data_IF_963655711703
#
_entry.id   IF_963655711703
#
_cell.length_a   1.000
_cell.length_b   1.000
_cell.length_c   1.000
_cell.angle_alpha   90.00
_cell.angle_beta   90.00
_cell.angle_gamma   90.00
#
_symmetry.space_group_name_H-M   'P 1'
#
loop_
_entity.id
_entity.type
_entity.pdbx_description
1 polymer ?
#
# COMPACT_ATOMS: atom_id res chain seq x y z
N UNK A 1 -6.48 19.17 -25.58
CA UNK A 1 -7.13 19.17 -24.06
C UNK A 1 -7.83 21.12 -24.31
N UNK A 2 -9.10 20.76 -23.50
CA UNK A 2 -9.54 21.85 -23.69
C UNK A 2 -10.17 22.07 -22.13
N UNK A 3 -9.11 22.47 -21.26
CA UNK A 3 -9.40 22.63 -20.02
C UNK A 3 -8.38 23.96 -19.42
N UNK A 4 -8.85 24.80 -18.23
CA UNK A 4 -8.05 26.03 -18.02
C UNK A 4 -6.73 25.32 -16.59
N UNK A 5 -7.41 24.20 -16.30
CA UNK A 5 -6.35 24.16 -15.19
C UNK A 5 -6.78 22.45 -15.52
N UNK A 6 -4.88 22.12 -14.91
CA UNK A 6 -4.50 20.77 -14.93
C UNK A 6 -4.01 20.26 -13.90
N UNK A 7 -4.63 19.22 -13.09
CA UNK A 7 -4.05 18.70 -11.67
C UNK A 7 -3.66 17.44 -11.45
N UNK A 8 -2.91 17.33 -11.16
CA UNK A 8 -1.80 15.94 -11.06
C UNK A 8 -2.13 15.15 -9.82
N UNK A 9 -2.43 14.42 -9.55
CA UNK A 9 -2.50 14.01 -7.99
C UNK A 9 -1.06 13.40 -7.63
N UNK A 10 -0.32 13.37 -7.86
CA UNK A 10 0.77 13.32 -7.79
C UNK A 10 2.43 14.01 -8.64
N UNK A 11 3.29 14.39 -7.79
CA UNK A 11 4.99 15.17 -8.55
C UNK A 11 5.45 13.69 -9.56
N UNK A 12 5.18 12.20 -9.53
CA UNK A 12 5.21 11.17 -10.59
C UNK A 12 3.83 11.34 -11.72
N UNK A 13 2.99 11.39 -11.21
CA UNK A 13 1.98 12.02 -12.95
C UNK A 13 2.81 12.98 -13.13
N UNK A 14 3.19 14.35 -12.79
CA UNK A 14 3.00 15.53 -12.97
C UNK A 14 4.23 15.13 -13.92
N UNK A 15 5.14 14.96 -13.55
CA UNK A 15 6.51 14.54 -14.49
C UNK A 15 6.28 13.88 -15.49
N UNK A 16 5.40 12.82 -15.67
CA UNK A 16 5.06 12.32 -16.48
C UNK A 16 3.97 11.82 -17.57
N UNK A 17 3.03 13.07 -17.14
CA UNK A 17 2.55 14.16 -18.51
C UNK A 17 3.65 15.32 -18.93
N UNK A 18 4.82 15.87 -17.58
CA UNK A 18 5.15 16.90 -18.89
C UNK A 18 6.20 15.90 -19.44
N UNK A 19 6.77 14.49 -19.48
CA UNK A 19 7.43 13.58 -20.52
C UNK A 19 6.87 13.37 -21.40
N UNK A 20 5.52 12.94 -21.68
CA UNK A 20 4.77 12.32 -22.95
C UNK A 20 4.33 13.25 -23.51
N UNK A 21 3.66 14.06 -23.02
CA UNK A 21 2.98 15.51 -23.18
C UNK A 21 3.23 17.16 -23.47
N UNK A 22 4.41 17.37 -23.54
CA UNK A 22 5.26 18.60 -23.27
C UNK A 22 4.61 19.18 -24.35
N UNK A 23 3.47 19.17 -25.46
CA UNK A 23 3.10 20.24 -26.03
C UNK A 23 1.82 20.77 -25.11
N UNK A 24 1.50 20.26 -24.19
CA UNK A 24 0.49 20.50 -23.00
C UNK A 24 0.83 21.87 -22.09
N UNK A 25 2.08 21.73 -22.28
CA UNK A 25 3.11 22.88 -21.35
C UNK A 25 3.30 24.12 -22.05
N UNK A 26 3.02 24.29 -23.64
CA UNK A 26 2.79 25.71 -24.53
C UNK A 26 1.87 26.09 -24.27
N UNK A 27 0.73 25.27 -23.94
CA UNK A 27 -0.23 26.76 -24.24
C UNK A 27 -0.17 27.01 -22.71
N UNK A 28 -1.13 28.12 -22.87
CA UNK A 28 -1.28 28.95 -21.70
C UNK A 28 -2.15 28.56 -20.39
N UNK A 29 -1.73 27.13 -20.25
CA UNK A 29 -2.95 26.53 -18.82
C UNK A 29 -2.28 26.28 -17.78
N UNK A 30 -2.70 26.34 -16.47
CA UNK A 30 -2.40 25.87 -15.03
C UNK A 30 -2.14 24.69 -15.16
N UNK A 31 -0.48 24.12 -14.91
CA UNK A 31 -0.32 22.99 -14.38
C UNK A 31 -0.33 22.86 -13.05
N UNK A 32 -0.67 22.10 -12.06
CA UNK A 32 -0.43 21.94 -10.40
C UNK A 32 -0.29 20.79 -10.22
N UNK A 33 0.11 20.52 -8.97
CA UNK A 33 0.11 19.23 -8.04
C UNK A 33 -0.97 19.34 -6.94
N UNK A 34 -1.87 18.96 -7.19
CA UNK A 34 -2.68 18.58 -5.67
C UNK A 34 -2.79 17.03 -5.17
N UNK A 35 -1.77 17.00 -4.39
CA UNK A 35 -1.82 15.10 -3.77
C UNK A 35 -2.81 15.00 -3.64
N UNK A 36 -3.13 13.31 -3.74
CA UNK A 36 -4.71 12.95 -3.18
C UNK A 36 -4.67 13.06 -1.54
N UNK A 37 -5.99 13.19 -1.18
CA UNK A 37 -6.08 12.87 0.39
C UNK A 37 -6.84 11.78 0.35
N UNK A 38 -6.19 11.03 1.68
CA UNK A 38 -7.09 10.17 1.92
C UNK A 38 -8.05 10.55 3.48
N UNK A 39 -9.14 9.60 3.79
CA UNK A 39 -10.49 10.09 4.77
C UNK A 39 -9.16 9.72 6.68
N UNK A 40 -8.57 10.50 7.02
CA UNK A 40 -7.68 10.07 7.79
C UNK A 40 -8.80 9.61 9.19
N UNK A 41 -10.02 10.17 9.31
CA UNK A 41 -11.15 9.71 10.58
C UNK A 41 -11.49 8.41 10.10
N UNK A 42 -11.39 7.77 8.95
CA UNK A 42 -12.36 6.88 8.90
C UNK A 42 -10.61 5.31 8.60
N UNK A 43 -9.89 6.28 8.72
CA UNK A 43 -8.61 4.70 8.52
C UNK A 43 -7.87 5.26 9.56
N UNK A 44 -8.30 5.35 11.31
CA UNK A 44 -8.08 5.53 12.98
C UNK A 44 -7.69 3.92 13.65
N UNK A 45 -7.00 3.95 13.97
CA UNK A 45 -6.59 2.53 14.49
C UNK A 45 -7.31 2.84 16.20
N UNK A 46 -7.67 4.01 16.47
CA UNK A 46 -8.44 4.05 17.74
C UNK A 46 -9.88 3.80 17.66
N UNK A 47 -10.72 3.84 16.53
CA UNK A 47 -11.74 3.57 15.97
C UNK A 47 -12.31 2.77 16.23
N UNK A 48 -11.77 0.96 15.95
CA UNK A 48 -12.20 -0.33 15.70
C UNK A 48 -12.47 -0.52 17.14
N UNK A 49 -13.26 -1.73 17.22
CA UNK A 49 -13.44 -1.91 18.12
C UNK A 49 -12.65 -4.03 18.54
N UNK A 50 -12.36 -4.18 19.53
CA UNK A 50 -11.39 -5.48 19.46
C UNK A 50 -12.50 -7.18 19.54
N UNK A 51 -13.56 -7.06 19.79
CA UNK A 51 -14.85 -7.92 18.96
C UNK A 51 -15.06 -8.21 17.26
N UNK A 52 -14.73 -7.00 17.07
CA UNK A 52 -15.05 -7.07 15.41
C UNK A 52 -13.14 -7.43 14.84
N UNK A 53 -12.02 -7.17 15.62
CA UNK A 53 -11.24 -8.07 14.75
C UNK A 53 -11.14 -8.99 15.12
N UNK A 54 -11.53 -10.11 16.36
CA UNK A 54 -11.47 -10.82 16.61
C UNK A 54 -12.61 -11.89 15.45
N UNK A 55 -13.66 -10.83 15.41
CA UNK A 55 -14.80 -11.63 14.40
C UNK A 55 -14.10 -11.53 12.88
N UNK A 56 -13.53 -10.92 12.57
CA UNK A 56 -12.18 -10.92 11.02
C UNK A 56 -11.35 -12.13 11.28
N UNK A 57 -10.70 -11.91 12.18
CA UNK A 57 -9.88 -13.02 12.31
C UNK A 57 -10.21 -14.50 12.30
N UNK A 58 -11.18 -14.45 13.51
CA UNK A 58 -12.09 -16.10 12.67
C UNK A 58 -12.54 -16.65 11.80
N UNK A 59 -12.94 -15.03 10.64
CA UNK A 59 -13.59 -15.19 9.48
C UNK A 59 -12.64 -15.83 8.43
N UNK A 60 -11.28 -15.21 9.28
CA UNK A 60 -10.10 -15.58 7.90
C UNK A 60 -9.09 -16.80 8.21
N UNK A 61 -10.16 -17.10 9.32
CA UNK A 61 -9.12 -18.51 10.55
C UNK A 61 -7.66 -18.20 10.48
N UNK A 62 -7.36 -16.99 10.71
CA UNK A 62 -6.21 -16.88 11.14
C UNK A 62 -5.70 -16.23 12.56
N UNK A 63 -4.88 -17.07 13.45
CA UNK A 63 -4.11 -17.06 14.53
C UNK A 63 -3.47 -16.15 14.87
N UNK A 64 -3.69 -14.71 15.62
CA UNK A 64 -2.69 -14.04 16.07
C UNK A 64 -1.60 -14.38 17.03
N UNK A 65 -0.52 -15.92 16.86
CA UNK A 65 0.17 -16.32 17.98
C UNK A 65 1.73 -15.54 16.53
N UNK A 66 1.40 -15.69 15.63
CA UNK A 66 2.05 -14.75 14.56
C UNK A 66 1.90 -13.53 14.14
N UNK A 67 2.85 -12.85 13.93
CA UNK A 67 2.96 -11.44 12.77
C UNK A 67 1.78 -11.98 12.12
N UNK A 68 1.00 -10.89 11.06
CA UNK A 68 0.12 -10.54 10.15
C UNK A 68 0.39 -9.54 9.23
N UNK A 69 1.34 -10.48 8.21
CA UNK A 69 1.24 -9.15 6.69
C UNK A 69 -0.13 -9.06 5.75
N UNK A 70 -0.61 -8.09 5.56
CA UNK A 70 -1.72 -7.61 4.77
C UNK A 70 -0.94 -6.82 3.28
N UNK A 71 -1.41 -7.69 2.46
CA UNK A 71 -1.29 -7.48 0.92
C UNK A 71 -2.66 -6.63 0.53
N UNK A 72 -3.09 -5.84 0.37
CA UNK A 72 -4.65 -5.07 -0.23
C UNK A 72 -4.09 -5.05 -1.79
N UNK A 73 -4.92 -5.10 -2.73
CA UNK A 73 -4.62 -4.98 -4.20
C UNK A 73 -5.28 -6.36 -4.92
N UNK A 74 -6.11 -5.21 -6.18
CA UNK A 74 -6.15 -6.47 -7.42
C UNK A 74 -5.46 -7.71 -7.54
N UNK A 75 -5.72 -8.67 -7.59
CA UNK A 75 -5.55 -10.36 -8.19
C UNK A 75 -4.48 -9.37 -9.53
N UNK A 76 -3.54 -8.86 -10.34
CA UNK A 76 -3.50 -8.32 -11.45
C UNK A 76 -1.72 -8.76 -11.15
N UNK A 77 -1.01 -8.95 -12.30
CA UNK A 77 0.64 -8.97 -12.74
C UNK A 77 1.23 -8.03 -12.27
N UNK A 78 1.08 -6.80 -12.27
CA UNK A 78 1.74 -5.49 -11.97
C UNK A 78 1.65 -5.42 -10.89
N UNK A 79 0.95 -5.94 -9.86
CA UNK A 79 0.65 -5.74 -8.53
C UNK A 79 1.11 -6.43 -8.01
N UNK A 80 2.44 -7.17 -8.50
CA UNK A 80 3.73 -7.89 -8.23
C UNK A 80 3.36 -9.07 -6.90
N UNK A 81 2.35 -9.95 -7.28
CA UNK A 81 1.76 -10.71 -6.13
C UNK A 81 2.95 -12.26 -6.30
N UNK A 82 3.40 -12.63 -7.75
CA UNK A 82 3.92 -13.52 -8.14
C UNK A 82 5.75 -13.36 -7.44
N UNK A 83 6.26 -12.05 -7.44
CA UNK A 83 7.20 -11.81 -6.62
C UNK A 83 7.23 -11.41 -5.05
N UNK A 84 5.98 -10.90 -4.86
CA UNK A 84 5.57 -11.39 -3.33
C UNK A 84 5.96 -12.68 -3.23
N UNK A 85 5.51 -13.66 -3.61
CA UNK A 85 5.45 -14.97 -2.78
C UNK A 85 6.51 -15.71 -3.24
N UNK A 86 7.58 -15.18 -4.27
CA UNK A 86 9.23 -15.50 -4.61
C UNK A 86 9.89 -14.98 -3.16
N UNK A 87 9.53 -13.79 -2.52
CA UNK A 87 9.85 -13.43 -1.60
C UNK A 87 9.98 -13.78 -0.18
N UNK A 88 8.23 -14.04 0.01
CA UNK A 88 8.23 -14.98 1.07
C UNK A 88 9.08 -16.57 1.42
N UNK A 89 9.45 -17.00 -0.04
CA UNK A 89 9.71 -18.32 -0.14
C UNK A 89 10.92 -17.91 0.66
N UNK A 90 11.87 -16.98 -0.24
CA UNK A 90 13.19 -16.57 0.21
C UNK A 90 13.40 -16.30 2.02
N UNK A 91 11.98 -15.47 2.32
CA UNK A 91 12.02 -15.48 3.84
C UNK A 91 11.89 -16.38 4.63
N UNK A 92 11.53 -17.70 4.53
CA UNK A 92 10.89 -19.10 4.60
C UNK A 92 12.28 -19.62 4.77
N UNK A 93 12.88 -19.72 4.14
CA UNK A 93 14.28 -20.15 3.39
C UNK A 93 15.74 -19.77 4.88
N UNK A 94 15.95 -18.45 4.88
CA UNK A 94 16.48 -17.91 5.38
C UNK A 94 16.18 -18.42 7.16
N UNK A 95 15.09 -17.85 7.54
CA UNK A 95 15.02 -17.97 8.80
C UNK A 95 14.70 -19.06 9.23
N UNK A 96 14.39 -20.75 8.09
CA UNK A 96 14.08 -21.78 8.33
C UNK A 96 13.07 -22.34 9.21
N UNK A 97 11.79 -20.80 9.10
CA UNK A 97 10.57 -21.83 9.87
C UNK A 97 9.23 -20.54 8.75
N UNK A 98 7.88 -20.50 9.28
CA UNK A 98 6.83 -19.74 8.91
C UNK A 98 6.86 -18.50 10.03
N UNK A 99 7.38 -17.28 9.74
CA UNK A 99 7.32 -16.63 10.64
C UNK A 99 6.28 -15.67 11.12
N UNK A 100 5.42 -15.42 10.02
CA UNK A 100 4.31 -14.97 9.78
C UNK A 100 3.51 -15.75 9.16
N UNK A 101 1.93 -14.93 8.70
CA UNK A 101 0.25 -15.19 8.05
C UNK A 101 0.82 -14.21 7.34
N UNK A 102 0.90 -14.73 5.66
CA UNK A 102 0.58 -13.63 4.83
C UNK A 102 -1.25 -13.58 4.15
N UNK A 103 -1.76 -12.78 3.99
CA UNK A 103 -2.87 -12.60 3.84
C UNK A 103 -2.74 -11.33 2.70
N UNK A 104 -3.32 -12.09 1.02
CA UNK A 104 -2.91 -11.17 -0.34
C UNK A 104 -4.78 -11.12 -0.45
N UNK A 105 -5.33 -9.88 -0.14
CA UNK A 105 -6.83 -9.57 -0.18
C UNK A 105 -7.20 -8.54 -1.20
N UNK A 106 -7.73 -9.40 -2.20
CA UNK A 106 -8.67 -8.50 -3.61
C UNK A 106 -8.97 -9.74 -4.64
N UNK A 107 -10.14 -9.01 -5.15
CA UNK A 107 -10.68 -9.72 -6.16
C UNK A 107 -9.85 -9.62 -7.62
N UNK A 108 -10.03 -11.03 -7.57
CA UNK A 108 -9.44 -11.36 -9.21
C UNK A 108 -9.78 -10.61 -10.44
N UNK A 109 -11.34 -10.19 -10.21
CA UNK A 109 -11.93 -8.88 -11.22
C UNK A 109 -12.47 -10.25 -12.32
N UNK A 110 -12.42 -11.56 -12.26
CA UNK A 110 -12.73 -12.05 -13.46
C UNK A 110 -11.40 -12.91 -13.79
N UNK A 111 -10.47 -13.00 -13.26
CA UNK A 111 -9.41 -13.07 -13.75
C UNK A 111 -8.58 -14.19 -13.18
N UNK A 112 -9.44 -15.54 -13.45
CA UNK A 112 -9.32 -16.77 -12.47
C UNK A 112 -8.37 -17.46 -12.82
N UNK A 113 -7.53 -16.97 -13.89
CA UNK A 113 -6.10 -17.87 -15.00
C UNK A 113 -4.54 -17.25 -13.78
N UNK A 114 -4.68 -15.83 -13.22
CA UNK A 114 -3.68 -14.93 -12.72
C UNK A 114 -3.97 -15.64 -11.02
N UNK A 115 -5.48 -15.45 -10.53
CA UNK A 115 -5.32 -16.38 -9.29
C UNK A 115 -4.75 -17.72 -8.80
N UNK A 116 -5.33 -18.66 -10.11
CA UNK A 116 -4.83 -20.02 -10.07
C UNK A 116 -3.60 -20.51 -10.15
N UNK A 117 -2.68 -19.38 -11.47
CA UNK A 117 -1.40 -19.57 -10.81
C UNK A 117 -0.94 -19.11 -9.77
N UNK A 118 -1.38 -17.90 -9.00
CA UNK A 118 -0.94 -17.57 -7.87
C UNK A 118 -0.84 -18.89 -6.57
N UNK A 119 -1.75 -19.55 -6.73
CA UNK A 119 -2.04 -20.38 -5.75
C UNK A 119 -1.28 -22.08 -5.94
N UNK A 120 -0.84 -22.27 -7.18
CA UNK A 120 0.23 -23.20 -8.11
C UNK A 120 1.54 -22.91 -7.56
N UNK A 121 1.84 -21.52 -7.55
CA UNK A 121 3.06 -21.56 -6.82
C UNK A 121 2.97 -21.24 -5.70
N UNK A 122 2.25 -20.92 -4.63
CA UNK A 122 1.99 -20.87 -3.61
C UNK A 122 2.21 -22.83 -2.42
N UNK A 123 1.97 -23.14 -3.66
CA UNK A 123 1.77 -24.54 -3.69
C UNK A 123 3.15 -25.45 -3.73
N UNK A 124 3.80 -24.79 -4.59
CA UNK A 124 5.20 -25.60 -5.13
C UNK A 124 6.14 -25.12 -3.98
N UNK A 125 5.70 -23.56 -3.47
CA UNK A 125 6.67 -23.16 -2.53
C UNK A 125 6.30 -23.82 -1.02
N UNK A 126 5.07 -24.64 -1.20
CA UNK A 126 4.57 -24.77 -0.07
C UNK A 126 4.35 -23.81 1.07
N UNK A 127 3.95 -22.93 0.45
CA UNK A 127 3.25 -21.80 1.45
C UNK A 127 2.04 -21.90 2.07
N UNK A 128 1.44 -23.14 1.37
CA UNK A 128 -0.02 -22.99 1.99
C UNK A 128 -0.78 -22.74 3.30
N UNK A 129 -0.18 -22.79 4.20
CA UNK A 129 -0.37 -22.82 5.57
C UNK A 129 0.24 -21.46 6.19
N UNK A 130 0.68 -20.85 5.10
CA UNK A 130 1.23 -19.12 5.46
C UNK A 130 0.56 -17.91 5.12
N UNK A 131 0.49 -18.54 3.39
CA UNK A 131 -0.12 -17.71 2.97
C UNK A 131 -1.83 -17.99 2.32
N UNK A 132 -2.86 -16.75 2.79
CA UNK A 132 -4.17 -17.10 2.72
C UNK A 132 -4.41 -16.22 1.65
N UNK A 133 -5.46 -16.58 0.39
CA UNK A 133 -5.98 -15.51 -0.24
C UNK A 133 -7.71 -15.45 0.12
N UNK A 134 -7.87 -13.62 0.48
CA UNK A 134 -8.94 -13.26 0.50
C UNK A 134 -9.42 -12.56 -0.28
N UNK A 135 -10.93 -12.82 -1.07
CA UNK A 135 -11.55 -12.20 -2.11
C UNK A 135 -11.77 -10.83 -1.86
N UNK A 136 -12.37 -10.03 -1.06
CA UNK A 136 -13.15 -9.13 -0.29
C UNK A 136 -12.79 -8.89 1.04
N UNK A 137 -12.61 -7.48 1.56
CA UNK A 137 -13.05 -7.31 2.73
C UNK A 137 -13.75 -5.47 2.33
N UNK A 138 -14.87 -5.25 3.19
CA UNK A 138 -16.03 -4.62 2.66
C UNK A 138 -15.75 -3.10 3.97
N UNK A 139 -14.96 -3.45 5.21
CA UNK A 139 -14.20 -2.51 6.24
C UNK A 139 -12.35 -2.64 6.01
N UNK A 140 -11.99 -1.90 5.29
CA UNK A 140 -10.17 -2.14 4.85
C UNK A 140 -9.67 -1.74 6.22
N UNK A 141 -10.31 -0.24 6.84
CA UNK A 141 -9.71 0.44 8.00
C UNK A 141 -9.60 -0.80 8.98
N UNK A 142 -10.76 -2.19 9.09
CA UNK A 142 -10.57 -2.85 10.05
C UNK A 142 -9.57 -4.13 9.41
N UNK A 143 -9.47 -4.42 8.46
CA UNK A 143 -8.51 -5.16 7.23
C UNK A 143 -6.74 -4.69 8.20
N UNK A 144 -7.05 -3.27 7.88
CA UNK A 144 -5.39 -2.60 7.94
C UNK A 144 -5.20 -3.38 9.97
N UNK A 145 -6.52 -3.25 10.46
CA UNK A 145 -6.16 -2.81 12.13
C UNK A 145 -5.63 -4.24 12.68
N UNK A 146 -6.35 -5.30 11.98
CA UNK A 146 -6.12 -6.50 12.33
C UNK A 146 -4.56 -7.62 12.10
N UNK A 147 -3.69 -6.41 11.51
CA UNK A 147 -2.36 -6.37 10.23
C UNK A 147 -1.51 -6.14 11.46
N UNK A 148 -0.05 -6.35 11.27
CA UNK A 148 1.38 -5.73 12.14
C UNK A 148 2.21 -5.13 10.81
N UNK A 149 1.48 -5.38 9.87
CA UNK A 149 2.92 -4.89 8.57
C UNK A 149 1.66 -4.69 7.29
N UNK A 150 2.11 -3.90 6.51
CA UNK A 150 1.46 -3.89 5.46
C UNK A 150 2.45 -3.90 3.63
N UNK A 151 2.24 -4.65 2.73
CA UNK A 151 2.93 -4.88 1.81
C UNK A 151 2.46 -4.79 0.85
N UNK A 152 2.77 -3.45 -0.69
CA UNK A 152 2.46 -2.38 -1.56
C UNK A 152 3.79 -3.38 -2.68
N UNK A 153 3.50 -4.38 -3.22
CA UNK A 153 4.82 -5.22 -4.36
C UNK A 153 4.13 -5.01 -5.84
N UNK A 154 3.91 -3.47 -5.89
CA UNK A 154 3.42 -3.37 -7.15
C UNK A 154 5.08 -3.13 -7.85
N UNK A 155 4.61 -3.89 -9.44
CA UNK A 155 5.88 -3.72 -10.14
C UNK A 155 5.77 -2.62 -11.09
N UNK A 156 5.14 -2.11 -11.63
CA UNK A 156 4.63 -0.89 -12.31
C UNK A 156 4.46 0.09 -11.23
N UNK A 157 4.88 1.83 -11.87
CA UNK A 157 4.62 2.43 -11.10
C UNK A 157 3.32 2.71 -10.93
N UNK A 158 2.74 2.50 -9.12
CA UNK A 158 1.40 3.63 -9.06
C UNK A 158 1.45 4.73 -9.15
N UNK A 159 0.14 5.12 -9.48
CA UNK A 159 -0.01 7.15 -9.54
C UNK A 159 0.11 7.89 -8.28
N UNK A 160 -0.56 7.10 -6.94
CA UNK A 160 -0.25 7.70 -5.52
C UNK A 160 0.20 6.74 -4.29
N UNK A 161 -0.02 5.71 -4.59
CA UNK A 161 0.01 4.45 -3.55
C UNK A 161 -0.91 4.81 -2.29
N UNK A 162 -2.23 4.24 -2.62
CA UNK A 162 -3.21 4.22 -1.79
C UNK A 162 -3.15 3.53 -1.05
N UNK A 163 -2.16 2.16 -1.05
CA UNK A 163 -2.51 1.41 -0.02
C UNK A 163 -1.46 1.93 0.92
N UNK A 164 -0.07 2.58 0.30
CA UNK A 164 0.74 3.11 1.40
C UNK A 164 0.35 4.32 2.28
N UNK A 165 -0.27 4.86 1.62
CA UNK A 165 -1.23 5.87 2.80
C UNK A 165 -2.31 5.62 3.96
N UNK A 166 -3.20 4.38 3.33
CA UNK A 166 -3.44 3.68 4.17
C UNK A 166 -3.22 3.48 5.26
N UNK A 167 -2.15 2.73 5.38
CA UNK A 167 -1.64 1.52 5.88
C UNK A 167 -0.92 2.75 6.89
N UNK A 168 -0.48 3.79 6.36
CA UNK A 168 0.34 4.67 7.03
C UNK A 168 -0.46 5.33 8.20
N UNK A 169 -1.90 5.46 7.88
CA UNK A 169 -2.85 6.55 8.48
C UNK A 169 -3.78 5.44 9.16
N UNK A 170 -3.33 3.80 9.25
CA UNK A 170 -3.52 3.18 10.35
C UNK A 170 -2.36 3.00 11.01
N UNK A 171 -1.30 3.78 11.06
CA UNK A 171 -0.40 3.19 11.94
C UNK A 171 0.57 1.85 11.56
N UNK A 172 0.37 1.32 10.86
CA UNK A 172 0.95 0.46 10.34
C UNK A 172 2.09 0.58 9.72
N UNK A 173 3.35 -0.81 9.95
CA UNK A 173 5.02 -0.61 9.26
C UNK A 173 4.28 -0.97 7.73
N UNK A 174 4.34 -0.04 6.76
CA UNK A 174 4.32 0.11 5.32
C UNK A 174 5.93 -0.51 4.25
N UNK A 175 5.92 -1.55 3.87
CA UNK A 175 6.63 -1.92 2.77
C UNK A 175 6.20 -1.98 1.38
N UNK A 176 6.67 -1.07 0.71
CA UNK A 176 6.47 -0.30 -0.59
C UNK A 176 7.64 -0.47 -1.91
N UNK A 177 7.11 -0.78 -3.12
CA UNK A 177 8.32 -0.62 -4.22
C UNK A 177 8.80 0.72 -4.40
N UNK A 178 9.80 0.83 -4.25
CA UNK A 178 10.38 2.04 -4.27
C UNK A 178 10.33 2.86 -5.91
N UNK A 179 8.85 2.93 -6.91
CA UNK A 179 8.64 3.22 -7.89
C UNK A 179 7.33 4.12 -8.06
N UNK A 180 7.04 5.03 -8.46
CA UNK A 180 5.82 6.15 -8.63
C UNK A 180 5.50 6.99 -7.41
N UNK A 181 4.04 6.80 -7.10
CA UNK A 181 3.52 7.52 -6.06
C UNK A 181 4.41 6.87 -4.52
N UNK A 182 4.73 5.99 -4.15
CA UNK A 182 4.95 5.46 -3.02
C UNK A 182 6.51 5.98 -2.51
N UNK A 183 7.13 6.66 -3.78
CA UNK A 183 7.83 7.62 -2.79
C UNK A 183 7.81 9.13 -2.76
N UNK A 184 7.16 9.15 -2.86
CA UNK A 184 6.25 10.58 -2.22
C UNK A 184 5.61 10.61 -1.07
N UNK A 185 4.96 9.20 -0.57
CA UNK A 185 4.37 8.87 0.79
C UNK A 185 4.67 8.16 1.79
N UNK A 186 6.38 7.53 1.57
CA UNK A 186 7.02 6.79 1.83
C UNK A 186 7.87 7.69 2.78
N UNK A 187 8.53 8.16 3.22
CA UNK A 187 10.02 8.20 3.92
C UNK A 187 10.73 7.33 4.46
N UNK A 188 11.76 6.49 3.23
CA UNK A 188 12.43 5.64 3.58
C UNK A 188 12.99 5.17 5.05
N UNK A 189 12.86 4.06 5.82
CA UNK A 189 13.36 3.93 7.13
C UNK A 189 12.57 4.73 8.16
N UNK A 190 11.87 6.04 8.08
CA UNK A 190 11.29 6.62 9.05
C UNK A 190 9.91 6.27 9.13
N UNK A 191 8.89 5.96 8.18
CA UNK A 191 7.91 6.10 8.16
C UNK A 191 7.43 4.61 7.51
N UNK A 192 8.16 3.87 6.76
CA UNK A 192 8.05 2.58 6.28
C UNK A 192 9.12 2.04 5.36
N UNK A 193 9.48 1.12 4.67
CA UNK A 193 10.33 0.59 4.04
C UNK A 193 9.94 0.64 2.26
N UNK A 194 11.04 1.00 1.96
CA UNK A 194 11.26 1.12 0.43
C UNK A 194 12.39 -0.26 -0.41
N UNK A 195 11.55 -0.68 -1.02
CA UNK A 195 12.43 -1.97 -1.64
C UNK A 195 12.53 -2.00 -3.31
N UNK A 196 13.62 -2.33 -3.91
CA UNK A 196 13.97 -2.69 -5.47
C UNK A 196 12.95 -3.24 -5.72
N UNK A 197 11.87 -2.07 -6.92
CA UNK A 197 10.69 -2.76 -7.48
C UNK A 197 11.23 -4.03 -8.56
N UNK A 198 10.40 -5.34 -8.77
CA UNK A 198 10.33 -6.69 -9.38
C UNK A 198 11.89 -7.25 -8.28
N UNK A 199 12.35 -6.79 -7.67
CA UNK A 199 13.42 -7.56 -6.61
C UNK A 199 12.81 -8.62 -5.82
N UNK A 200 12.61 -9.67 -5.45
CA UNK A 200 11.96 -10.63 -4.32
C UNK A 200 12.91 -10.78 -3.76
N UNK A 201 14.61 -10.72 -3.99
CA UNK A 201 15.83 -10.64 -2.79
C UNK A 201 15.21 -9.53 -2.04
N UNK A 202 15.35 -8.10 -2.30
CA UNK A 202 15.27 -7.25 -1.82
C UNK A 202 13.71 -6.77 -1.43
N UNK A 203 13.13 -7.28 -1.47
CA UNK A 203 11.94 -7.25 -0.46
C UNK A 203 11.97 -8.63 0.78
N UNK A 204 12.35 -9.48 0.26
CA UNK A 204 12.59 -10.52 1.22
C UNK A 204 13.27 -9.98 2.71
N UNK A 205 14.46 -9.57 2.43
CA UNK A 205 15.16 -8.49 3.39
C UNK A 205 14.37 -7.78 3.87
N UNK A 206 13.46 -6.84 3.42
CA UNK A 206 13.08 -5.83 4.38
C UNK A 206 11.53 -6.70 5.26
N UNK A 207 11.14 -7.72 4.47
CA UNK A 207 10.09 -8.74 5.31
C UNK A 207 10.98 -8.81 6.84
N UNK A 208 12.42 -10.06 6.49
CA UNK A 208 13.17 -10.07 7.40
C UNK A 208 13.29 -8.73 8.22
N UNK A 209 13.83 -7.87 8.14
CA UNK A 209 13.72 -6.44 8.81
C UNK A 209 12.61 -6.28 9.51
N UNK A 210 11.34 -6.22 9.25
CA UNK A 210 10.10 -6.06 9.52
C UNK A 210 9.69 -6.51 10.78
N UNK A 211 10.11 -8.02 10.42
CA UNK A 211 9.22 -9.11 11.43
C UNK A 211 10.43 -9.53 12.89
N UNK A 212 11.55 -9.00 12.49
CA UNK A 212 12.18 -8.94 13.64
C UNK A 212 12.41 -7.75 14.42
N UNK A 213 11.77 -6.49 13.89
CA UNK A 213 11.78 -5.48 14.39
C UNK A 213 10.77 -5.76 16.11
N UNK A 214 11.46 -4.99 17.32
CA UNK A 214 11.06 -4.62 18.76
C UNK A 214 9.36 -4.06 18.12
N UNK A 215 8.50 -4.18 18.90
CA UNK A 215 7.98 -4.09 18.76
C UNK A 215 7.43 -2.04 18.81
N UNK A 216 8.34 -1.34 19.63
CA UNK A 216 8.20 0.09 20.71
C UNK A 216 8.72 0.67 18.83
N UNK A 217 9.89 -0.34 18.14
CA UNK A 217 10.11 0.03 17.07
C UNK A 217 8.99 0.03 15.91
N UNK A 218 8.41 -0.43 15.74
CA UNK A 218 7.67 -1.02 14.79
C UNK A 218 6.78 0.19 14.96
N UNK A 219 5.68 0.36 16.37
CA UNK A 219 4.48 1.50 16.48
C UNK A 219 5.46 2.88 16.22
N UNK A 220 6.22 3.13 16.78
CA UNK A 220 7.23 4.54 16.50
C UNK A 220 7.14 5.10 14.86
N UNK A 221 7.77 3.80 13.92
CA UNK A 221 7.80 3.98 12.76
C UNK A 221 6.58 4.25 12.43
N UNK A 222 4.93 3.09 12.65
CA UNK A 222 3.68 3.55 12.64
C UNK A 222 3.19 5.10 12.77
N UNK A 223 3.31 5.22 13.60
CA UNK A 223 3.08 6.76 14.54
C UNK A 223 4.00 7.90 13.37
N UNK A 224 4.97 8.01 13.13
CA UNK A 224 5.72 8.83 12.09
C UNK A 224 5.10 8.77 10.88
N UNK A 225 4.45 7.82 10.12
CA UNK A 225 3.62 7.29 9.01
C UNK A 225 2.39 7.84 9.32
N UNK A 226 1.78 8.20 10.47
CA UNK A 226 0.09 8.92 10.59
C UNK A 226 0.57 10.52 10.76
N UNK A 227 1.57 10.68 11.48
CA UNK A 227 1.64 12.39 11.34
C UNK A 227 2.39 12.74 10.15
N UNK A 228 2.91 12.18 9.06
CA UNK A 228 3.62 12.39 7.68
C UNK A 228 2.12 12.11 6.98
N UNK A 229 1.04 11.39 7.10
CA UNK A 229 -0.19 11.01 6.28
C UNK A 229 -1.16 12.53 6.50
N UNK A 230 -1.74 12.88 7.95
CA UNK A 230 -2.09 13.93 8.49
C UNK A 230 -1.39 15.30 8.21
N UNK A 231 -0.45 15.34 7.87
CA UNK A 231 0.10 16.88 7.64
C UNK A 231 0.09 16.95 6.22
N UNK A 232 0.28 15.99 5.31
CA UNK A 232 0.42 16.17 3.61
C UNK A 232 -0.69 15.34 2.59
N UNK A 233 -1.50 14.39 3.29
CA UNK A 233 -1.93 13.70 2.63
C UNK A 233 -3.57 13.61 2.86
N UNK A 234 -4.02 14.15 3.79
CA UNK A 234 -5.56 14.43 4.20
C UNK A 234 -6.62 14.99 3.14
N UNK A 235 -7.96 14.37 3.10
CA UNK A 235 -8.72 14.67 2.54
C UNK A 235 -9.11 16.59 1.76
N UNK A 236 -9.08 16.48 3.71
CA UNK A 236 -9.56 18.34 3.88
C UNK A 236 -8.37 19.09 2.89
N UNK A 237 -7.22 18.60 3.20
CA UNK A 237 -6.16 19.74 2.70
C UNK A 237 -6.68 19.54 0.98
N UNK A 238 -6.58 18.44 0.48
CA UNK A 238 -6.90 18.13 -1.08
C UNK A 238 -8.12 19.21 -1.45
N UNK A 239 -9.20 19.32 -0.94
CA UNK A 239 -10.37 19.77 -1.24
C UNK A 239 -9.99 21.15 -1.19
N UNK A 240 -9.62 21.46 0.02
CA UNK A 240 -9.40 22.94 0.16
C UNK A 240 -8.89 23.61 -0.94
N UNK A 241 -7.33 22.71 -0.89
CA UNK A 241 -6.36 23.29 -2.18
C UNK A 241 -7.35 23.18 -4.06
N UNK A 242 -7.87 22.02 -4.28
CA UNK A 242 -8.80 22.16 -5.11
C UNK A 242 -9.88 23.20 -4.83
N UNK A 243 -10.64 23.59 -4.22
CA UNK A 243 -11.85 24.33 -4.04
C UNK A 243 -10.87 25.99 -4.45
N UNK A 244 -9.65 26.10 -4.08
CA UNK A 244 -9.36 27.64 -3.79
C UNK A 244 -8.57 27.89 -5.22
N UNK A 245 -8.47 26.94 -5.78
CA UNK A 245 -7.55 26.79 -7.47
C UNK A 245 -9.03 27.27 -8.44
N UNK A 246 -10.51 26.50 -8.50
CA UNK A 246 -11.50 26.85 -8.66
C UNK A 246 -12.07 27.96 -9.01
N UNK A 247 -11.92 28.70 -7.24
CA UNK A 247 -12.82 29.93 -6.95
C UNK A 247 -11.44 31.00 -7.66
N UNK A 248 -10.31 30.75 -7.99
CA UNK A 248 -9.39 31.39 -8.44
C UNK A 248 -9.85 31.61 -10.27
N UNK A 249 -10.17 30.56 -10.59
CA UNK A 249 -10.81 30.25 -12.21
C UNK A 249 -12.00 31.19 -12.42
N UNK A 250 -12.79 30.90 -11.60
CA UNK A 250 -13.85 31.81 -11.62
C UNK A 250 -14.18 33.68 -11.34
N UNK A 251 -12.74 34.23 -11.23
CA UNK A 251 -12.53 35.38 -10.78
C UNK A 251 -11.36 35.79 -11.51
#
# INVERSE_FOLDING_TARGET
VRSDLIIAGSNFIFSHIKANYSELLTIKKKFLVIFRGINVDYFDSSSKLEEDEKKLLKKWEINKEKKIILVPGRLTSWKGQEMLIEAVNLTKVELGYEAFHLIILGSDQGRDLYKKKLIRITEQYRLTNQIKFIDHCKDMALAYQVSDIVISPSIEPEAFGRVAVEAQSMEKLIIASNIGGSNETIINEKTGFLFEAGDSNSLSKRIIQAITMDETSLKLMGKEGRKNIIKKFNVEKMCFSTYSEYKRLLN
#
